data_IF_040391028743
#
_entry.id   IF_040391028743
#
_cell.length_a   1.000
_cell.length_b   1.000
_cell.length_c   1.000
_cell.angle_alpha   90.00
_cell.angle_beta   90.00
_cell.angle_gamma   90.00
#
_symmetry.space_group_name_H-M   'P 1'
#
loop_
_entity.id
_entity.type
_entity.pdbx_description
1 polymer ?
2 polymer ?
3 water ?
#
# COMPACT_ATOMS: atom_id res chain seq x y z
N UNK A 1 -10.38 -10.54 21.03
CA UNK A 1 -10.78 -9.47 20.13
C UNK A 1 -11.23 -10.05 18.80
N UNK A 2 -12.14 -9.34 18.13
CA UNK A 2 -12.60 -9.74 16.80
C UNK A 2 -11.41 -9.79 15.84
N UNK A 3 -11.28 -10.90 15.13
CA UNK A 3 -10.23 -11.02 14.12
C UNK A 3 -10.79 -11.62 12.84
N UNK A 4 -10.44 -11.03 11.70
CA UNK A 4 -10.89 -11.51 10.41
C UNK A 4 -9.66 -11.65 9.53
N UNK A 5 -9.37 -12.88 9.13
CA UNK A 5 -8.21 -13.16 8.28
C UNK A 5 -8.62 -13.64 6.89
N UNK A 6 -8.26 -12.86 5.89
CA UNK A 6 -8.65 -13.15 4.51
C UNK A 6 -7.58 -13.92 3.76
N UNK A 7 -8.01 -14.54 2.67
CA UNK A 7 -7.09 -15.28 1.80
C UNK A 7 -6.20 -14.30 1.02
N UNK A 8 -5.16 -14.83 0.39
CA UNK A 8 -4.15 -14.01 -0.24
C UNK A 8 -4.49 -13.44 -1.59
N UNK A 9 -3.64 -12.53 -2.05
CA UNK A 9 -3.87 -11.86 -3.31
C UNK A 9 -3.98 -12.81 -4.47
N UNK A 10 -4.77 -12.42 -5.46
CA UNK A 10 -5.06 -13.25 -6.63
C UNK A 10 -4.94 -12.44 -7.89
N UNK A 11 -4.67 -13.13 -8.99
CA UNK A 11 -4.80 -12.54 -10.31
C UNK A 11 -5.70 -13.44 -11.16
N UNK A 12 -6.51 -12.83 -12.01
CA UNK A 12 -7.41 -13.57 -12.90
C UNK A 12 -7.49 -12.95 -14.27
N UNK A 13 -7.73 -13.78 -15.28
CA UNK A 13 -8.03 -13.30 -16.62
C UNK A 13 -9.49 -12.86 -16.70
N UNK A 14 -9.79 -11.92 -17.60
CA UNK A 14 -11.20 -11.57 -17.81
C UNK A 14 -12.00 -12.82 -18.17
N UNK A 15 -13.20 -12.93 -17.61
CA UNK A 15 -14.08 -14.05 -17.90
C UNK A 15 -14.01 -15.12 -16.83
N UNK A 16 -12.92 -15.15 -16.07
CA UNK A 16 -12.80 -16.13 -15.00
C UNK A 16 -13.56 -15.71 -13.74
N UNK A 17 -13.51 -16.58 -12.73
CA UNK A 17 -14.12 -16.24 -11.45
C UNK A 17 -13.06 -16.32 -10.35
N UNK A 18 -13.40 -15.76 -9.19
CA UNK A 18 -12.50 -15.75 -8.04
C UNK A 18 -13.34 -15.99 -6.79
N UNK A 19 -12.80 -16.76 -5.86
CA UNK A 19 -13.46 -17.04 -4.59
C UNK A 19 -12.51 -16.67 -3.46
N UNK A 20 -12.90 -15.68 -2.67
CA UNK A 20 -12.09 -15.14 -1.59
C UNK A 20 -12.67 -15.62 -0.26
N UNK A 21 -11.81 -15.94 0.70
CA UNK A 21 -12.28 -16.40 2.00
C UNK A 21 -11.93 -15.43 3.12
N UNK A 22 -12.69 -15.54 4.20
CA UNK A 22 -12.55 -14.71 5.38
C UNK A 22 -12.81 -15.58 6.59
N UNK A 23 -11.74 -15.84 7.35
CA UNK A 23 -11.81 -16.68 8.53
C UNK A 23 -11.98 -15.80 9.77
N UNK A 24 -13.08 -16.03 10.50
CA UNK A 24 -13.41 -15.20 11.64
C UNK A 24 -13.10 -15.85 12.96
N UNK A 25 -12.77 -15.02 13.94
CA UNK A 25 -12.56 -15.50 15.29
C UNK A 25 -12.73 -14.38 16.31
N UNK A 26 -12.80 -14.76 17.58
CA UNK A 26 -12.88 -13.78 18.65
C UNK A 26 -14.28 -13.31 19.01
N UNK A 27 -15.29 -13.96 18.45
CA UNK A 27 -16.69 -13.65 18.73
C UNK A 27 -17.55 -14.82 18.31
N UNK A 28 -18.80 -14.85 18.75
CA UNK A 28 -19.72 -15.92 18.36
C UNK A 28 -20.11 -15.79 16.89
N UNK A 29 -19.54 -16.66 16.07
CA UNK A 29 -19.61 -16.53 14.60
C UNK A 29 -21.02 -16.34 14.04
N UNK A 30 -21.97 -17.15 14.49
CA UNK A 30 -23.30 -17.12 13.86
C UNK A 30 -24.20 -16.00 14.39
N UNK A 31 -23.67 -15.16 15.28
CA UNK A 31 -24.48 -14.09 15.83
C UNK A 31 -24.34 -12.72 15.17
N UNK A 32 -23.48 -12.64 14.13
CA UNK A 32 -23.23 -11.36 13.45
C UNK A 32 -23.21 -11.50 11.96
N UNK A 33 -23.88 -10.60 11.28
CA UNK A 33 -23.83 -10.54 9.82
C UNK A 33 -22.40 -10.27 9.36
N UNK A 34 -22.09 -10.74 8.17
CA UNK A 34 -20.82 -10.40 7.52
C UNK A 34 -21.09 -9.65 6.22
N UNK A 35 -20.45 -8.49 6.08
CA UNK A 35 -20.53 -7.67 4.89
C UNK A 35 -19.31 -7.93 4.01
N UNK A 36 -19.46 -7.68 2.72
CA UNK A 36 -18.31 -7.56 1.83
C UNK A 36 -18.35 -6.19 1.17
N UNK A 37 -17.18 -5.55 1.08
CA UNK A 37 -17.03 -4.21 0.54
C UNK A 37 -15.77 -4.24 -0.32
N UNK A 38 -15.80 -3.67 -1.51
CA UNK A 38 -14.60 -3.63 -2.33
C UNK A 38 -14.18 -2.21 -2.65
N UNK A 39 -12.93 -2.06 -3.08
CA UNK A 39 -12.35 -0.76 -3.35
C UNK A 39 -11.38 -0.88 -4.53
N UNK A 40 -11.75 -0.34 -5.67
CA UNK A 40 -10.86 -0.35 -6.83
C UNK A 40 -9.67 0.56 -6.53
N UNK A 41 -8.51 0.27 -7.14
CA UNK A 41 -7.32 1.05 -6.78
C UNK A 41 -7.53 2.55 -6.96
N UNK A 42 -7.26 3.32 -5.90
CA UNK A 42 -7.44 4.77 -5.93
C UNK A 42 -8.88 5.27 -5.89
N UNK A 43 -9.83 4.36 -5.72
CA UNK A 43 -11.25 4.71 -5.78
C UNK A 43 -11.92 4.52 -4.44
N UNK A 44 -13.25 4.70 -4.41
CA UNK A 44 -13.99 4.65 -3.15
C UNK A 44 -14.48 3.27 -2.78
N UNK A 45 -15.13 3.19 -1.62
CA UNK A 45 -15.72 1.96 -1.11
C UNK A 45 -17.05 1.64 -1.79
N UNK A 46 -17.26 0.37 -2.12
CA UNK A 46 -18.51 -0.10 -2.72
C UNK A 46 -19.02 -1.32 -1.98
N UNK A 47 -20.19 -1.21 -1.36
CA UNK A 47 -20.79 -2.34 -0.66
C UNK A 47 -21.21 -3.42 -1.65
N UNK A 48 -20.88 -4.67 -1.36
CA UNK A 48 -21.22 -5.77 -2.27
C UNK A 48 -22.39 -6.59 -1.79
N UNK A 49 -22.56 -6.71 -0.49
CA UNK A 49 -23.66 -7.49 0.04
C UNK A 49 -23.38 -7.90 1.45
N UNK A 50 -24.28 -8.74 1.96
CA UNK A 50 -24.26 -9.16 3.35
C UNK A 50 -24.83 -10.56 3.43
N UNK A 51 -24.26 -11.35 4.33
CA UNK A 51 -24.75 -12.70 4.59
C UNK A 51 -24.97 -12.90 6.07
N UNK A 52 -26.05 -13.62 6.41
CA UNK A 52 -26.33 -14.03 7.79
C UNK A 52 -25.76 -15.42 7.99
N UNK A 53 -24.72 -15.54 8.82
CA UNK A 53 -24.12 -16.87 8.98
C UNK A 53 -25.08 -17.86 9.66
N UNK A 54 -26.08 -17.33 10.36
CA UNK A 54 -27.18 -18.14 10.84
C UNK A 54 -28.21 -18.30 9.72
N UNK A 55 -28.20 -19.47 9.09
CA UNK A 55 -29.16 -19.75 8.02
C UNK A 55 -28.63 -19.51 6.62
N UNK A 56 -27.69 -18.59 6.46
CA UNK A 56 -27.04 -18.37 5.18
C UNK A 56 -27.76 -17.44 4.22
N UNK A 57 -28.80 -16.75 4.69
CA UNK A 57 -29.50 -15.81 3.82
C UNK A 57 -28.58 -14.67 3.39
N UNK A 58 -28.80 -14.18 2.17
CA UNK A 58 -27.95 -13.12 1.61
C UNK A 58 -28.78 -11.99 1.02
N UNK A 59 -28.18 -10.80 0.97
CA UNK A 59 -28.68 -9.69 0.18
C UNK A 59 -27.49 -9.11 -0.55
N UNK A 60 -27.59 -9.00 -1.87
CA UNK A 60 -26.51 -8.47 -2.69
C UNK A 60 -26.78 -7.08 -3.24
N UNK A 61 -25.72 -6.32 -3.46
CA UNK A 61 -25.81 -5.06 -4.18
C UNK A 61 -26.47 -5.29 -5.53
N UNK A 62 -27.42 -4.43 -5.89
CA UNK A 62 -28.16 -4.62 -7.14
C UNK A 62 -27.24 -4.73 -8.35
N UNK A 63 -26.17 -3.95 -8.37
CA UNK A 63 -25.27 -3.93 -9.52
C UNK A 63 -24.46 -5.22 -9.69
N UNK A 64 -24.39 -6.03 -8.63
CA UNK A 64 -23.64 -7.30 -8.68
C UNK A 64 -24.56 -8.51 -8.73
N UNK A 65 -25.86 -8.29 -8.57
CA UNK A 65 -26.82 -9.39 -8.56
C UNK A 65 -26.68 -10.21 -9.84
N UNK A 66 -26.52 -11.52 -9.68
CA UNK A 66 -26.37 -12.39 -10.84
C UNK A 66 -24.96 -12.89 -11.07
N UNK A 67 -23.97 -12.29 -10.41
CA UNK A 67 -22.63 -12.86 -10.55
C UNK A 67 -21.82 -12.84 -9.26
N UNK A 68 -22.44 -12.47 -8.16
CA UNK A 68 -21.80 -12.63 -6.84
C UNK A 68 -22.55 -13.68 -6.03
N UNK A 69 -21.80 -14.49 -5.29
CA UNK A 69 -22.37 -15.51 -4.42
C UNK A 69 -21.62 -15.45 -3.09
N UNK A 70 -22.35 -15.28 -1.99
CA UNK A 70 -21.74 -15.35 -0.67
C UNK A 70 -22.23 -16.60 0.04
N UNK A 71 -21.31 -17.27 0.74
CA UNK A 71 -21.62 -18.48 1.47
C UNK A 71 -20.82 -18.51 2.77
N UNK A 72 -21.16 -19.46 3.63
CA UNK A 72 -20.39 -19.60 4.86
C UNK A 72 -20.33 -21.06 5.28
N UNK A 73 -19.34 -21.36 6.11
CA UNK A 73 -19.19 -22.68 6.72
C UNK A 73 -19.13 -22.43 8.23
N UNK A 74 -20.18 -22.81 8.96
CA UNK A 74 -20.25 -22.43 10.38
C UNK A 74 -19.30 -23.23 11.26
N UNK A 75 -18.87 -24.40 10.79
CA UNK A 75 -17.95 -25.22 11.56
C UNK A 75 -16.53 -24.65 11.52
N UNK A 76 -16.19 -23.96 10.43
CA UNK A 76 -14.84 -23.38 10.31
C UNK A 76 -14.86 -21.86 10.46
N UNK A 77 -16.03 -21.31 10.77
CA UNK A 77 -16.21 -19.86 10.93
C UNK A 77 -15.64 -19.09 9.75
N UNK A 78 -15.90 -19.57 8.54
CA UNK A 78 -15.37 -18.94 7.35
C UNK A 78 -16.50 -18.46 6.44
N UNK A 79 -16.36 -17.24 5.94
CA UNK A 79 -17.27 -16.73 4.95
C UNK A 79 -16.55 -16.63 3.59
N UNK A 80 -17.28 -16.88 2.51
CA UNK A 80 -16.71 -16.84 1.18
C UNK A 80 -17.47 -15.88 0.28
N UNK A 81 -16.74 -15.24 -0.63
CA UNK A 81 -17.34 -14.41 -1.66
C UNK A 81 -16.78 -14.88 -2.99
N UNK A 82 -17.68 -15.28 -3.89
CA UNK A 82 -17.30 -15.67 -5.25
C UNK A 82 -17.88 -14.70 -6.27
N UNK A 83 -17.02 -14.17 -7.13
CA UNK A 83 -17.45 -13.23 -8.15
C UNK A 83 -17.08 -13.82 -9.50
N UNK A 84 -18.06 -13.93 -10.41
CA UNK A 84 -17.84 -14.58 -11.70
C UNK A 84 -17.85 -13.57 -12.85
N UNK A 85 -17.53 -14.07 -14.04
CA UNK A 85 -17.46 -13.24 -15.25
C UNK A 85 -16.67 -11.96 -14.99
N UNK A 86 -15.47 -12.14 -14.46
CA UNK A 86 -14.65 -11.00 -14.05
C UNK A 86 -14.25 -10.13 -15.22
N UNK A 87 -14.19 -8.83 -14.98
CA UNK A 87 -13.63 -7.90 -15.96
C UNK A 87 -12.64 -6.97 -15.28
N UNK A 88 -11.90 -6.23 -16.09
CA UNK A 88 -10.86 -5.38 -15.56
C UNK A 88 -11.36 -4.47 -14.45
N UNK A 89 -12.60 -3.99 -14.60
CA UNK A 89 -13.22 -3.09 -13.62
C UNK A 89 -13.44 -3.75 -12.25
N UNK A 90 -13.33 -5.08 -12.17
CA UNK A 90 -13.44 -5.78 -10.89
C UNK A 90 -12.12 -5.82 -10.12
N UNK A 91 -11.04 -5.29 -10.70
CA UNK A 91 -9.78 -5.15 -9.97
C UNK A 91 -10.04 -4.29 -8.73
N UNK A 92 -9.76 -4.83 -7.57
CA UNK A 92 -10.05 -4.14 -6.32
C UNK A 92 -9.47 -4.88 -5.15
N UNK A 93 -9.35 -4.17 -4.02
CA UNK A 93 -9.19 -4.84 -2.74
C UNK A 93 -10.58 -5.22 -2.22
N UNK A 94 -10.77 -6.50 -1.91
CA UNK A 94 -12.04 -7.04 -1.41
C UNK A 94 -11.92 -7.23 0.08
N UNK A 95 -12.78 -6.56 0.83
CA UNK A 95 -12.80 -6.66 2.29
C UNK A 95 -14.03 -7.42 2.78
N UNK A 96 -13.81 -8.31 3.74
CA UNK A 96 -14.92 -8.78 4.54
C UNK A 96 -14.94 -7.93 5.79
N UNK A 97 -16.13 -7.73 6.34
CA UNK A 97 -16.25 -6.89 7.54
C UNK A 97 -17.41 -7.37 8.38
N UNK A 98 -17.14 -7.64 9.66
CA UNK A 98 -18.20 -8.04 10.57
C UNK A 98 -19.10 -6.87 10.88
N UNK A 99 -20.40 -7.14 10.86
CA UNK A 99 -21.40 -6.15 11.21
C UNK A 99 -21.25 -5.70 12.66
N UNK A 100 -21.76 -4.52 12.96
CA UNK A 100 -21.69 -4.02 14.33
C UNK A 100 -22.43 -4.90 15.34
N UNK A 101 -23.51 -5.53 14.89
CA UNK A 101 -24.33 -6.32 15.80
C UNK A 101 -25.83 -6.16 15.62
N UNK A 102 -26.25 -5.60 14.50
CA UNK A 102 -27.68 -5.50 14.21
C UNK A 102 -28.37 -6.87 14.28
N UNK A 103 -29.60 -6.87 14.77
CA UNK A 103 -30.41 -8.08 14.74
C UNK A 103 -31.29 -8.13 13.50
N UNK A 104 -31.11 -7.14 12.64
CA UNK A 104 -31.86 -7.03 11.39
C UNK A 104 -30.94 -6.60 10.27
N UNK A 105 -31.27 -7.01 9.05
CA UNK A 105 -30.50 -6.57 7.90
C UNK A 105 -30.60 -5.05 7.76
N UNK A 106 -31.79 -4.51 7.95
CA UNK A 106 -31.97 -3.06 7.88
C UNK A 106 -31.15 -2.39 8.97
N UNK A 107 -30.32 -1.43 8.58
CA UNK A 107 -29.52 -0.69 9.55
C UNK A 107 -28.21 -1.35 9.93
N UNK A 108 -27.88 -2.43 9.24
CA UNK A 108 -26.60 -3.06 9.42
C UNK A 108 -25.52 -2.16 8.79
N UNK A 109 -24.31 -2.22 9.33
CA UNK A 109 -23.16 -1.57 8.69
C UNK A 109 -21.88 -2.26 9.14
N UNK A 110 -20.85 -2.24 8.27
CA UNK A 110 -19.61 -2.91 8.62
C UNK A 110 -18.86 -2.18 9.71
N UNK A 111 -18.38 -2.93 10.69
CA UNK A 111 -17.62 -2.34 11.78
C UNK A 111 -16.18 -2.84 11.89
N UNK A 112 -16.00 -4.16 11.92
CA UNK A 112 -14.67 -4.75 12.06
C UNK A 112 -14.21 -5.31 10.72
N UNK A 113 -13.16 -4.74 10.16
CA UNK A 113 -12.78 -5.06 8.79
C UNK A 113 -11.59 -6.02 8.73
N UNK A 114 -11.65 -6.96 7.81
CA UNK A 114 -10.48 -7.78 7.49
C UNK A 114 -9.38 -6.97 6.81
N UNK A 115 -8.24 -7.62 6.55
CA UNK A 115 -7.11 -6.91 5.98
C UNK A 115 -7.21 -6.63 4.48
N UNK A 116 -8.20 -7.23 3.83
CA UNK A 116 -8.41 -7.06 2.40
C UNK A 116 -7.62 -8.06 1.58
N UNK A 117 -8.16 -8.36 0.40
CA UNK A 117 -7.55 -9.27 -0.55
C UNK A 117 -7.52 -8.55 -1.88
N UNK A 118 -6.32 -8.27 -2.40
CA UNK A 118 -6.23 -7.64 -3.72
C UNK A 118 -6.47 -8.66 -4.81
N UNK A 119 -7.46 -8.41 -5.66
CA UNK A 119 -7.72 -9.23 -6.83
C UNK A 119 -7.52 -8.37 -8.07
N UNK A 120 -6.55 -8.75 -8.90
CA UNK A 120 -6.29 -8.04 -10.14
C UNK A 120 -6.82 -8.86 -11.32
N UNK A 121 -7.63 -8.23 -12.15
CA UNK A 121 -8.15 -8.86 -13.36
C UNK A 121 -7.46 -8.22 -14.55
N UNK A 122 -6.70 -9.04 -15.29
CA UNK A 122 -5.85 -8.53 -16.36
C UNK A 122 -5.62 -9.62 -17.39
N UNK A 123 -5.43 -9.19 -18.64
CA UNK A 123 -5.07 -10.11 -19.71
C UNK A 123 -3.55 -10.27 -19.79
N UNK A 124 -2.81 -9.46 -19.06
CA UNK A 124 -1.36 -9.53 -19.10
C UNK A 124 -0.87 -10.75 -18.36
N UNK A 125 0.32 -11.21 -18.71
CA UNK A 125 0.87 -12.42 -18.11
C UNK A 125 1.36 -12.17 -16.69
N UNK A 126 1.06 -13.10 -15.81
CA UNK A 126 1.58 -13.08 -14.45
C UNK A 126 3.07 -13.32 -14.50
N UNK A 127 3.83 -12.63 -13.66
CA UNK A 127 5.26 -12.88 -13.57
C UNK A 127 5.74 -12.70 -12.14
N UNK A 128 6.43 -13.70 -11.60
CA UNK A 128 7.05 -13.58 -10.30
C UNK A 128 8.36 -12.81 -10.40
N UNK A 129 8.75 -12.13 -9.31
CA UNK A 129 9.96 -11.30 -9.35
C UNK A 129 11.25 -12.11 -9.31
N UNK A 130 12.31 -11.51 -9.84
CA UNK A 130 13.68 -11.94 -9.51
C UNK A 130 14.10 -11.14 -8.29
N UNK A 131 14.86 -11.73 -7.38
CA UNK A 131 15.28 -11.02 -6.18
C UNK A 131 16.78 -11.00 -6.12
N UNK A 132 17.36 -9.81 -6.03
CA UNK A 132 18.80 -9.64 -6.01
C UNK A 132 19.24 -8.93 -4.74
N UNK A 133 20.36 -9.35 -4.15
CA UNK A 133 20.85 -8.67 -2.96
C UNK A 133 21.51 -7.34 -3.32
N UNK A 134 21.34 -6.34 -2.47
CA UNK A 134 22.00 -5.05 -2.61
C UNK A 134 23.02 -4.96 -1.46
N UNK A 135 24.25 -5.26 -1.79
CA UNK A 135 25.29 -5.46 -0.78
C UNK A 135 25.72 -4.17 -0.09
N UNK A 136 26.04 -4.27 1.21
CA UNK A 136 26.43 -3.08 1.99
C UNK A 136 27.79 -2.57 1.60
N UNK A 137 28.01 -1.28 1.87
CA UNK A 137 29.30 -0.65 1.74
C UNK A 137 30.36 -1.40 2.55
N UNK A 138 31.58 -1.42 2.03
CA UNK A 138 32.70 -2.04 2.73
C UNK A 138 33.34 -1.12 3.77
N UNK A 139 32.89 0.14 3.83
CA UNK A 139 33.47 1.11 4.76
C UNK A 139 33.41 0.61 6.21
N UNK A 140 34.43 0.97 6.98
CA UNK A 140 34.53 0.63 8.38
C UNK A 140 34.98 1.86 9.15
N UNK A 141 34.06 2.47 9.90
CA UNK A 141 34.42 3.59 10.77
C UNK A 141 33.68 3.45 12.10
N UNK A 142 34.25 3.99 13.17
CA UNK A 142 33.62 3.87 14.49
C UNK A 142 32.20 4.43 14.47
N UNK A 143 31.23 3.65 14.94
CA UNK A 143 29.85 4.09 14.99
C UNK A 143 29.19 4.25 13.63
N UNK A 144 29.87 3.78 12.58
CA UNK A 144 29.35 3.93 11.24
C UNK A 144 28.16 3.03 10.95
N UNK A 145 27.38 3.40 9.95
CA UNK A 145 26.29 2.54 9.50
C UNK A 145 26.39 2.26 8.02
N UNK A 146 25.63 1.26 7.58
CA UNK A 146 25.63 0.89 6.18
C UNK A 146 24.22 0.54 5.76
N UNK A 147 23.89 0.83 4.51
CA UNK A 147 22.63 0.42 3.93
C UNK A 147 22.82 -0.85 3.12
N UNK A 148 21.93 -1.82 3.34
CA UNK A 148 21.93 -3.03 2.54
C UNK A 148 20.49 -3.33 2.17
N UNK A 149 20.25 -4.17 1.19
CA UNK A 149 18.86 -4.34 0.82
C UNK A 149 18.60 -5.46 -0.16
N UNK A 150 17.38 -5.48 -0.67
CA UNK A 150 16.98 -6.42 -1.72
C UNK A 150 16.23 -5.69 -2.80
N UNK A 151 16.53 -6.04 -4.05
CA UNK A 151 15.87 -5.53 -5.23
C UNK A 151 14.91 -6.60 -5.69
N UNK A 152 13.64 -6.25 -5.77
CA UNK A 152 12.58 -7.17 -6.19
C UNK A 152 12.21 -6.70 -7.59
N UNK A 153 12.68 -7.44 -8.58
CA UNK A 153 12.70 -6.97 -9.96
C UNK A 153 11.66 -7.63 -10.87
N UNK A 154 10.88 -6.83 -11.59
CA UNK A 154 10.04 -7.30 -12.70
C UNK A 154 8.95 -8.30 -12.34
N UNK A 155 7.93 -7.84 -11.62
CA UNK A 155 6.82 -8.73 -11.29
C UNK A 155 5.51 -8.13 -11.76
N UNK A 156 4.49 -8.96 -11.87
CA UNK A 156 3.14 -8.51 -12.17
C UNK A 156 2.15 -9.57 -11.71
N UNK A 157 1.03 -9.17 -11.10
CA UNK A 157 0.62 -7.81 -10.70
C UNK A 157 1.09 -7.52 -9.28
N UNK A 158 0.65 -6.40 -8.72
CA UNK A 158 0.81 -6.21 -7.28
C UNK A 158 -0.03 -7.27 -6.57
N UNK A 159 0.25 -7.53 -5.29
CA UNK A 159 1.26 -6.90 -4.44
C UNK A 159 2.43 -7.81 -4.12
N UNK A 160 3.46 -7.23 -3.53
CA UNK A 160 4.61 -7.96 -2.98
C UNK A 160 4.80 -7.53 -1.54
N UNK A 161 5.17 -8.46 -0.67
CA UNK A 161 5.59 -8.10 0.67
C UNK A 161 7.06 -8.44 0.86
N UNK A 162 7.71 -7.67 1.72
CA UNK A 162 9.10 -7.93 2.11
C UNK A 162 9.18 -7.82 3.62
N UNK A 163 9.76 -8.83 4.26
CA UNK A 163 10.18 -8.72 5.64
C UNK A 163 11.65 -9.08 5.74
N UNK A 164 12.25 -8.82 6.89
CA UNK A 164 13.64 -9.16 7.13
C UNK A 164 13.74 -10.12 8.30
N UNK A 165 14.48 -11.20 8.11
CA UNK A 165 14.67 -12.20 9.16
C UNK A 165 13.34 -12.62 9.78
N UNK A 166 12.38 -12.94 8.92
CA UNK A 166 11.07 -13.43 9.34
C UNK A 166 10.30 -12.42 10.18
N UNK A 167 10.59 -11.14 9.98
CA UNK A 167 9.92 -10.08 10.72
C UNK A 167 10.60 -9.74 12.04
N UNK A 168 11.68 -10.45 12.37
CA UNK A 168 12.42 -10.14 13.59
C UNK A 168 13.24 -8.85 13.48
N UNK A 169 13.62 -8.48 12.26
CA UNK A 169 14.38 -7.25 12.05
C UNK A 169 13.47 -6.17 11.47
N UNK A 170 13.20 -5.13 12.26
CA UNK A 170 12.30 -4.06 11.84
C UNK A 170 12.92 -2.67 11.95
N UNK A 171 13.88 -2.50 12.85
CA UNK A 171 14.51 -1.19 13.04
C UNK A 171 15.35 -0.81 11.82
N UNK A 172 15.13 0.39 11.29
CA UNK A 172 15.91 0.85 10.15
C UNK A 172 15.51 0.28 8.80
N UNK A 173 14.39 -0.45 8.75
CA UNK A 173 13.88 -0.95 7.48
C UNK A 173 13.05 0.10 6.76
N UNK A 174 13.31 0.27 5.45
CA UNK A 174 12.53 1.17 4.60
C UNK A 174 12.24 0.42 3.30
N UNK A 175 10.99 0.03 3.13
CA UNK A 175 10.56 -0.65 1.92
C UNK A 175 9.85 0.39 1.07
N UNK A 176 10.33 0.58 -0.16
CA UNK A 176 9.88 1.65 -1.03
C UNK A 176 8.72 1.19 -1.89
N UNK A 177 7.76 2.09 -2.15
CA UNK A 177 6.71 1.76 -3.12
C UNK A 177 7.28 1.39 -4.47
N UNK A 178 6.60 0.49 -5.17
CA UNK A 178 7.07 0.01 -6.45
C UNK A 178 7.00 1.05 -7.56
N UNK A 179 7.93 0.92 -8.49
CA UNK A 179 7.83 1.62 -9.75
C UNK A 179 7.11 0.72 -10.76
N UNK A 180 6.24 1.31 -11.58
CA UNK A 180 5.61 0.57 -12.67
C UNK A 180 6.32 1.01 -13.95
N UNK A 181 7.05 0.08 -14.53
CA UNK A 181 7.90 0.34 -15.69
C UNK A 181 7.08 0.37 -16.97
N UNK A 182 7.65 0.94 -18.04
CA UNK A 182 6.96 0.99 -19.33
C UNK A 182 6.67 -0.41 -19.87
N UNK A 183 7.41 -1.39 -19.37
CA UNK A 183 7.21 -2.78 -19.75
C UNK A 183 5.91 -3.35 -19.19
N UNK A 184 5.31 -2.62 -18.26
CA UNK A 184 4.12 -3.09 -17.59
C UNK A 184 4.44 -3.92 -16.35
N UNK A 185 5.73 -4.05 -16.03
CA UNK A 185 6.16 -4.81 -14.86
C UNK A 185 6.58 -3.87 -13.73
N UNK A 186 6.39 -4.33 -12.49
CA UNK A 186 6.77 -3.57 -11.31
C UNK A 186 8.14 -3.97 -10.78
N UNK A 187 8.81 -3.05 -10.08
CA UNK A 187 10.00 -3.36 -9.29
C UNK A 187 9.95 -2.55 -8.01
N UNK A 188 10.48 -3.10 -6.92
CA UNK A 188 10.60 -2.34 -5.68
C UNK A 188 11.89 -2.72 -4.98
N UNK A 189 12.29 -1.92 -4.00
CA UNK A 189 13.45 -2.23 -3.18
C UNK A 189 13.10 -2.08 -1.72
N UNK A 190 13.74 -2.89 -0.88
CA UNK A 190 13.68 -2.73 0.56
C UNK A 190 15.10 -2.60 1.09
N UNK A 191 15.34 -1.63 1.94
CA UNK A 191 16.68 -1.35 2.45
C UNK A 191 16.65 -1.27 3.97
N UNK A 192 17.71 -1.78 4.59
CA UNK A 192 17.86 -1.70 6.03
C UNK A 192 19.17 -0.99 6.32
N UNK A 193 19.14 -0.04 7.25
CA UNK A 193 20.34 0.61 7.71
C UNK A 193 20.80 -0.06 9.00
N UNK A 194 22.03 -0.56 8.99
CA UNK A 194 22.57 -1.31 10.12
C UNK A 194 23.99 -0.84 10.51
N UNK A 195 24.49 -1.24 11.69
CA UNK A 195 25.85 -0.89 12.06
C UNK A 195 26.86 -1.50 11.09
N UNK A 196 27.85 -0.74 10.66
CA UNK A 196 28.86 -1.29 9.76
C UNK A 196 29.80 -2.25 10.50
N UNK A 197 30.13 -1.92 11.76
CA UNK A 197 31.09 -2.68 12.54
C UNK A 197 30.80 -4.17 12.59
N UNK A 198 29.51 -4.50 12.53
CA UNK A 198 29.08 -5.88 12.70
C UNK A 198 28.64 -6.59 11.39
N UNK A 199 28.82 -5.94 10.24
CA UNK A 199 28.57 -6.63 8.98
C UNK A 199 29.43 -7.91 8.95
N UNK A 200 28.88 -8.99 8.43
CA UNK A 200 29.62 -10.23 8.41
C UNK A 200 29.49 -11.06 9.68
N UNK A 201 29.08 -10.44 10.79
CA UNK A 201 28.78 -11.19 12.01
C UNK A 201 27.27 -11.41 12.13
N UNK A 202 26.50 -10.50 11.53
CA UNK A 202 25.05 -10.56 11.58
C UNK A 202 24.51 -11.15 10.29
N UNK A 203 23.49 -11.98 10.39
CA UNK A 203 22.81 -12.51 9.22
C UNK A 203 21.62 -11.63 8.82
N UNK A 204 21.56 -11.30 7.53
CA UNK A 204 20.46 -10.50 6.99
C UNK A 204 19.81 -11.21 5.82
N UNK A 205 18.54 -11.55 5.97
CA UNK A 205 17.80 -12.25 4.93
C UNK A 205 16.51 -11.52 4.63
N UNK A 206 16.26 -11.25 3.37
CA UNK A 206 14.98 -10.65 3.01
C UNK A 206 14.01 -11.72 2.52
N UNK A 207 12.82 -11.69 3.09
CA UNK A 207 11.79 -12.65 2.79
C UNK A 207 10.79 -11.98 1.88
N UNK A 208 10.75 -12.41 0.61
CA UNK A 208 9.92 -11.78 -0.40
C UNK A 208 8.79 -12.73 -0.79
N UNK A 209 7.57 -12.21 -0.83
CA UNK A 209 6.38 -12.98 -1.22
C UNK A 209 5.62 -12.30 -2.33
N UNK A 210 5.36 -13.03 -3.40
CA UNK A 210 4.49 -12.56 -4.48
C UNK A 210 3.39 -13.59 -4.63
N UNK A 211 2.31 -13.41 -3.88
CA UNK A 211 1.26 -14.41 -3.79
C UNK A 211 0.56 -14.70 -5.12
N UNK A 212 0.32 -13.67 -5.95
CA UNK A 212 -0.37 -13.97 -7.21
C UNK A 212 0.34 -15.02 -8.07
N UNK A 213 1.67 -15.10 -7.99
CA UNK A 213 2.43 -16.10 -8.74
C UNK A 213 2.92 -17.24 -7.87
N UNK A 214 2.51 -17.24 -6.60
CA UNK A 214 3.01 -18.22 -5.64
C UNK A 214 4.53 -18.25 -5.56
N UNK A 215 5.17 -17.09 -5.70
CA UNK A 215 6.62 -16.99 -5.60
C UNK A 215 7.00 -16.60 -4.18
N UNK A 216 7.95 -17.32 -3.59
CA UNK A 216 8.46 -17.01 -2.26
C UNK A 216 9.97 -17.17 -2.33
N UNK A 217 10.70 -16.10 -2.01
CA UNK A 217 12.16 -16.11 -2.08
C UNK A 217 12.74 -15.57 -0.77
N UNK A 218 13.77 -16.23 -0.26
CA UNK A 218 14.49 -15.74 0.90
C UNK A 218 15.96 -15.56 0.54
N UNK A 219 16.38 -14.31 0.39
CA UNK A 219 17.70 -13.99 -0.13
C UNK A 219 18.63 -13.47 0.95
N UNK A 220 19.77 -14.13 1.14
CA UNK A 220 20.80 -13.65 2.07
C UNK A 220 21.52 -12.47 1.45
N UNK A 221 21.74 -11.44 2.26
CA UNK A 221 22.47 -10.26 1.81
C UNK A 221 23.76 -10.17 2.62
N UNK A 222 24.88 -10.31 1.91
CA UNK A 222 26.20 -10.46 2.54
C UNK A 222 27.14 -9.36 2.09
N UNK A 223 28.21 -9.12 2.87
CA UNK A 223 29.21 -8.14 2.48
C UNK A 223 29.80 -8.44 1.10
N UNK A 224 30.22 -7.39 0.42
CA UNK A 224 30.87 -7.53 -0.88
C UNK A 224 32.09 -8.45 -0.81
N UNK A 225 32.34 -9.16 -1.91
CA UNK A 225 33.49 -10.05 -1.99
C UNK A 225 34.80 -9.27 -1.87
N UNK A 226 34.76 -8.01 -2.30
CA UNK A 226 35.94 -7.16 -2.28
C UNK A 226 36.19 -6.56 -0.88
N UNK A 227 35.20 -6.71 0.00
CA UNK A 227 35.29 -6.19 1.37
C UNK A 227 36.24 -7.05 2.20
N UNK A 228 37.35 -6.45 2.61
CA UNK A 228 38.38 -7.17 3.37
C UNK A 228 38.18 -7.03 4.87
N UNK A 229 37.23 -6.21 5.29
CA UNK A 229 36.97 -5.99 6.71
C UNK A 229 35.85 -6.88 7.22
N UNK A 230 34.75 -6.95 6.47
CA UNK A 230 33.57 -7.69 6.93
C UNK A 230 33.39 -9.00 6.17
N UNK B 1 -19.87 9.52 -8.89
CA UNK B 1 -21.04 8.68 -9.10
C UNK B 1 -21.57 8.12 -7.79
N UNK B 2 -20.69 8.00 -6.80
CA UNK B 2 -21.09 7.51 -5.47
C UNK B 2 -22.39 8.18 -5.03
N UNK B 3 -23.17 7.50 -4.17
CA UNK B 3 -24.49 7.98 -3.80
C UNK B 3 -24.44 9.22 -2.89
N UNK B 4 -23.45 9.26 -2.00
CA UNK B 4 -23.24 10.44 -1.16
C UNK B 4 -22.08 11.25 -1.72
N UNK B 5 -22.17 12.58 -1.65
CA UNK B 5 -21.14 13.43 -2.28
C UNK B 5 -20.24 14.10 -1.25
N UNK B 6 -18.94 13.83 -1.36
CA UNK B 6 -17.91 14.44 -0.53
C UNK B 6 -16.91 15.18 -1.41
N UNK B 7 -16.22 16.19 -0.85
CA UNK B 7 -15.10 16.78 -1.58
C UNK B 7 -13.99 15.76 -1.81
N UNK B 8 -13.35 15.80 -2.96
CA UNK B 8 -12.29 14.83 -3.22
C UNK B 8 -11.09 15.07 -2.29
N UNK B 9 -10.87 16.32 -1.90
CA UNK B 9 -9.69 16.65 -1.12
C UNK B 9 -9.95 17.76 -0.12
N UNK B 10 -9.39 17.61 1.08
CA UNK B 10 -9.37 18.67 2.08
C UNK B 10 -7.96 18.75 2.66
N UNK B 11 -7.48 19.96 2.93
CA UNK B 11 -6.15 20.11 3.53
C UNK B 11 -6.15 21.10 4.67
N UNK B 12 -5.24 20.91 5.61
CA UNK B 12 -5.09 21.84 6.70
C UNK B 12 -3.70 21.75 7.30
N UNK B 13 -3.35 22.72 8.13
CA UNK B 13 -2.07 22.69 8.83
C UNK B 13 -2.22 22.05 10.20
N UNK B 14 -1.12 21.51 10.74
CA UNK B 14 -1.24 20.90 12.08
C UNK B 14 -1.81 21.90 13.08
N UNK B 15 -2.76 21.42 13.89
CA UNK B 15 -3.36 22.24 14.93
C UNK B 15 -4.68 22.89 14.55
N UNK B 16 -4.95 23.02 13.25
CA UNK B 16 -6.18 23.67 12.82
C UNK B 16 -7.40 22.74 12.85
N UNK B 17 -8.57 23.31 12.62
CA UNK B 17 -9.80 22.53 12.47
C UNK B 17 -10.14 22.44 10.99
N UNK B 18 -10.52 21.25 10.54
CA UNK B 18 -10.99 21.07 9.18
C UNK B 18 -12.35 20.38 9.23
N UNK B 19 -13.12 20.54 8.16
CA UNK B 19 -14.41 19.87 8.08
C UNK B 19 -14.51 19.16 6.74
N UNK B 20 -15.30 18.10 6.71
CA UNK B 20 -15.51 17.31 5.52
C UNK B 20 -17.01 17.14 5.35
N UNK B 21 -17.55 17.66 4.25
CA UNK B 21 -18.99 17.56 4.01
C UNK B 21 -19.38 16.26 3.32
N UNK B 22 -20.66 15.91 3.48
CA UNK B 22 -21.23 14.71 2.93
C UNK B 22 -22.67 15.00 2.59
N UNK B 23 -23.00 15.11 1.31
CA UNK B 23 -24.36 15.48 0.93
C UNK B 23 -25.12 14.29 0.35
N UNK B 24 -26.36 14.13 0.79
CA UNK B 24 -27.19 13.01 0.38
C UNK B 24 -28.59 13.45 0.01
N UNK B 25 -29.57 12.58 0.29
CA UNK B 25 -30.96 12.87 -0.06
C UNK B 25 -31.88 12.44 1.07
N UNK B 26 -33.18 12.66 0.89
CA UNK B 26 -34.15 12.29 1.91
C UNK B 26 -34.21 10.79 2.14
N UNK B 27 -33.77 10.01 1.16
CA UNK B 27 -33.83 8.55 1.28
C UNK B 27 -32.66 7.96 2.07
N UNK B 28 -31.57 8.71 2.20
CA UNK B 28 -30.44 8.25 3.03
C UNK B 28 -30.21 9.12 4.26
N UNK B 29 -29.34 10.12 4.15
CA UNK B 29 -29.02 11.00 5.27
C UNK B 29 -30.26 11.69 5.87
N UNK B 30 -31.20 12.06 5.03
CA UNK B 30 -32.40 12.72 5.51
C UNK B 30 -33.20 11.88 6.50
N UNK B 31 -33.17 10.57 6.31
CA UNK B 31 -33.97 9.66 7.12
C UNK B 31 -33.15 8.83 8.13
N UNK B 32 -31.89 8.57 7.81
CA UNK B 32 -31.11 7.60 8.56
C UNK B 32 -29.81 8.17 9.07
N UNK B 33 -29.27 7.55 10.12
CA UNK B 33 -28.08 8.09 10.76
C UNK B 33 -26.83 7.87 9.90
N UNK B 34 -25.84 8.73 10.10
CA UNK B 34 -24.63 8.71 9.28
C UNK B 34 -23.47 8.10 10.04
N UNK B 35 -22.69 7.27 9.35
CA UNK B 35 -21.46 6.74 9.88
C UNK B 35 -20.27 7.31 9.10
N UNK B 36 -19.11 7.34 9.75
CA UNK B 36 -17.88 7.77 9.07
C UNK B 36 -16.80 6.72 9.28
N UNK B 37 -16.00 6.49 8.25
CA UNK B 37 -14.84 5.60 8.32
C UNK B 37 -13.57 6.36 8.01
N UNK B 38 -12.51 5.98 8.69
CA UNK B 38 -11.19 6.55 8.44
C UNK B 38 -10.32 5.43 7.88
N UNK B 39 -9.63 5.71 6.77
CA UNK B 39 -8.78 4.70 6.15
C UNK B 39 -7.38 5.28 6.00
N UNK B 40 -6.51 4.91 6.94
CA UNK B 40 -5.12 5.33 6.86
C UNK B 40 -4.48 4.67 5.66
N UNK B 41 -3.44 5.29 5.09
CA UNK B 41 -2.85 4.71 3.87
C UNK B 41 -2.40 3.26 4.06
N UNK B 42 -2.78 2.39 3.14
CA UNK B 42 -2.37 0.99 3.16
C UNK B 42 -3.10 0.11 4.16
N UNK B 43 -4.16 0.64 4.76
CA UNK B 43 -4.88 -0.11 5.78
C UNK B 43 -6.36 -0.25 5.45
N UNK B 44 -7.06 -1.11 6.17
CA UNK B 44 -8.51 -1.22 6.05
C UNK B 44 -9.21 -0.05 6.71
N UNK B 45 -10.41 0.29 6.25
CA UNK B 45 -11.18 1.30 6.97
C UNK B 45 -11.45 0.91 8.42
N UNK B 46 -11.53 1.90 9.31
CA UNK B 46 -12.02 1.67 10.66
C UNK B 46 -13.18 2.61 10.91
N UNK B 47 -14.14 2.15 11.71
CA UNK B 47 -15.29 2.97 12.08
C UNK B 47 -14.84 4.12 12.98
N UNK B 48 -15.19 5.33 12.57
CA UNK B 48 -14.76 6.55 13.24
C UNK B 48 -15.89 7.22 14.01
N UNK B 49 -17.06 7.27 13.38
CA UNK B 49 -18.26 7.86 13.96
C UNK B 49 -19.42 6.97 13.57
N UNK B 50 -20.36 6.76 14.50
CA UNK B 50 -21.61 6.08 14.15
C UNK B 50 -22.78 6.87 14.73
N UNK B 51 -23.95 6.70 14.12
CA UNK B 51 -25.15 7.37 14.61
C UNK B 51 -24.97 8.87 14.66
N UNK B 52 -24.46 9.44 13.55
CA UNK B 52 -24.27 10.89 13.38
C UNK B 52 -23.10 11.45 14.17
N UNK B 53 -23.05 11.14 15.47
CA UNK B 53 -22.11 11.83 16.36
C UNK B 53 -21.52 11.00 17.49
N UNK B 54 -21.64 9.68 17.41
CA UNK B 54 -21.06 8.84 18.46
C UNK B 54 -19.71 8.27 18.07
N UNK B 55 -18.80 8.25 19.04
CA UNK B 55 -17.45 7.72 18.81
C UNK B 55 -17.27 6.34 19.43
N UNK B 56 -16.78 5.36 18.66
CA UNK B 56 -16.34 4.10 19.25
C UNK B 56 -15.21 4.34 20.24
N UNK B 57 -15.03 3.43 21.19
CA UNK B 57 -13.95 3.57 22.16
C UNK B 57 -12.60 3.69 21.46
N UNK B 58 -11.79 4.65 21.89
CA UNK B 58 -10.48 4.84 21.30
C UNK B 58 -10.41 6.01 20.33
N UNK B 59 -11.56 6.42 19.79
CA UNK B 59 -11.59 7.58 18.91
C UNK B 59 -11.67 8.86 19.74
N UNK B 60 -10.71 9.76 19.58
CA UNK B 60 -10.59 10.97 20.40
C UNK B 60 -11.69 11.98 20.15
N UNK B 61 -11.96 12.83 21.13
CA UNK B 61 -13.05 13.79 21.06
C UNK B 61 -12.87 14.87 20.00
N UNK B 62 -11.66 15.03 19.50
CA UNK B 62 -11.44 16.05 18.47
C UNK B 62 -12.05 15.64 17.12
N UNK B 63 -12.46 14.39 16.98
CA UNK B 63 -13.31 13.98 15.87
C UNK B 63 -14.75 14.14 16.27
N UNK B 64 -15.52 14.91 15.52
CA UNK B 64 -16.93 15.04 15.83
C UNK B 64 -17.78 15.06 14.59
N UNK B 65 -18.95 14.45 14.67
CA UNK B 65 -19.84 14.39 13.53
C UNK B 65 -21.12 15.15 13.80
N UNK B 66 -21.76 15.56 12.72
CA UNK B 66 -23.05 16.21 12.81
C UNK B 66 -23.88 15.91 11.57
N UNK B 67 -25.18 16.12 11.67
CA UNK B 67 -26.10 15.93 10.57
C UNK B 67 -27.12 17.06 10.59
N UNK B 68 -27.48 17.52 9.41
CA UNK B 68 -28.44 18.60 9.28
C UNK B 68 -29.20 18.40 7.98
N UNK B 69 -30.47 18.02 8.08
CA UNK B 69 -31.27 17.72 6.91
C UNK B 69 -30.67 16.57 6.12
N UNK B 70 -30.37 16.81 4.85
CA UNK B 70 -29.86 15.77 3.97
C UNK B 70 -28.34 15.79 3.86
N UNK B 71 -27.68 16.57 4.71
CA UNK B 71 -26.21 16.62 4.70
C UNK B 71 -25.64 16.28 6.07
N UNK B 72 -24.38 15.83 6.07
CA UNK B 72 -23.67 15.52 7.30
C UNK B 72 -22.28 16.11 7.20
N UNK B 73 -21.58 16.17 8.32
CA UNK B 73 -20.25 16.75 8.33
C UNK B 73 -19.39 16.12 9.40
N UNK B 74 -18.12 15.92 9.07
CA UNK B 74 -17.11 15.50 10.01
C UNK B 74 -16.16 16.66 10.30
N UNK B 75 -16.01 17.01 11.58
CA UNK B 75 -15.05 18.04 11.95
C UNK B 75 -13.89 17.41 12.70
N UNK B 76 -12.69 17.83 12.35
CA UNK B 76 -11.50 17.34 13.02
C UNK B 76 -10.76 18.55 13.58
N UNK B 77 -10.75 18.68 14.89
CA UNK B 77 -10.00 19.76 15.52
C UNK B 77 -8.60 19.28 15.89
N UNK B 78 -7.68 20.21 16.12
CA UNK B 78 -6.34 19.82 16.54
C UNK B 78 -5.70 18.89 15.53
N UNK B 79 -5.85 19.22 14.26
CA UNK B 79 -5.37 18.35 13.20
C UNK B 79 -3.94 17.88 13.43
N UNK B 80 -3.72 16.58 13.28
CA UNK B 80 -2.38 15.97 13.47
C UNK B 80 -1.94 15.29 12.18
N UNK B 81 -0.63 15.18 11.99
CA UNK B 81 -0.09 14.53 10.80
C UNK B 81 -0.66 13.14 10.59
N UNK B 82 -0.86 12.42 11.70
CA UNK B 82 -1.34 11.04 11.59
C UNK B 82 -2.79 10.95 11.13
N UNK B 83 -3.48 12.09 11.06
CA UNK B 83 -4.85 12.12 10.57
C UNK B 83 -4.94 12.07 9.04
N UNK B 84 -3.79 12.17 8.36
CA UNK B 84 -3.81 12.11 6.91
C UNK B 84 -4.33 10.74 6.48
N UNK B 85 -5.41 10.73 5.71
CA UNK B 85 -6.14 9.50 5.45
C UNK B 85 -7.29 9.79 4.51
N UNK B 86 -7.95 8.74 4.04
CA UNK B 86 -9.19 8.90 3.28
C UNK B 86 -10.36 8.72 4.26
N UNK B 87 -11.34 9.61 4.19
CA UNK B 87 -12.50 9.55 5.08
C UNK B 87 -13.74 9.30 4.23
N UNK B 88 -14.60 8.38 4.68
CA UNK B 88 -15.83 8.02 3.96
C UNK B 88 -17.03 8.18 4.85
N UNK B 89 -18.05 8.89 4.36
CA UNK B 89 -19.34 8.85 5.04
C UNK B 89 -20.18 7.71 4.48
N UNK B 90 -21.20 7.33 5.24
CA UNK B 90 -22.04 6.19 4.90
C UNK B 90 -23.36 6.29 5.63
N UNK B 91 -24.39 5.73 5.03
CA UNK B 91 -25.72 5.69 5.64
C UNK B 91 -26.55 4.63 4.97
N UNK B 92 -27.61 4.18 5.65
CA UNK B 92 -28.55 3.30 5.01
C UNK B 92 -29.39 4.12 4.03
N UNK B 93 -29.69 3.53 2.88
CA UNK B 93 -30.54 4.16 1.87
C UNK B 93 -31.85 3.38 1.72
N UNK B 94 -32.97 4.02 2.07
CA UNK B 94 -34.27 3.38 2.05
C UNK B 94 -34.72 3.01 0.63
N UNK B 95 -34.32 3.83 -0.35
CA UNK B 95 -34.71 3.61 -1.74
C UNK B 95 -33.97 2.44 -2.37
N UNK B 96 -32.68 2.32 -2.06
CA UNK B 96 -31.86 1.24 -2.59
C UNK B 96 -31.90 0.00 -1.69
N UNK B 97 -32.41 0.18 -0.48
CA UNK B 97 -32.47 -0.90 0.50
C UNK B 97 -31.10 -1.51 0.79
N UNK B 98 -30.13 -0.65 1.08
CA UNK B 98 -28.81 -1.10 1.45
C UNK B 98 -27.94 0.08 1.86
N UNK B 99 -26.76 -0.20 2.43
CA UNK B 99 -25.81 0.83 2.83
C UNK B 99 -25.21 1.51 1.60
N UNK B 100 -25.02 2.82 1.68
CA UNK B 100 -24.38 3.56 0.60
C UNK B 100 -23.20 4.34 1.18
N UNK B 101 -22.22 4.67 0.34
CA UNK B 101 -21.03 5.39 0.75
C UNK B 101 -20.88 6.69 -0.01
N UNK B 102 -20.16 7.64 0.59
CA UNK B 102 -19.65 8.76 -0.16
C UNK B 102 -18.42 8.36 -0.95
N UNK B 103 -17.98 9.24 -1.84
CA UNK B 103 -16.88 8.93 -2.74
C UNK B 103 -15.51 8.98 -2.08
N UNK B 104 -15.47 9.50 -0.85
CA UNK B 104 -14.23 9.59 -0.10
C UNK B 104 -13.58 10.94 -0.24
N UNK B 105 -12.97 11.39 0.85
CA UNK B 105 -12.18 12.62 0.87
C UNK B 105 -10.77 12.29 1.34
N UNK B 106 -9.77 12.70 0.55
CA UNK B 106 -8.39 12.57 0.98
C UNK B 106 -8.00 13.81 1.80
N UNK B 107 -7.72 13.59 3.07
CA UNK B 107 -7.31 14.66 3.96
C UNK B 107 -5.79 14.71 3.95
N UNK B 108 -5.22 15.84 3.55
CA UNK B 108 -3.78 16.01 3.64
C UNK B 108 -3.44 17.03 4.72
N UNK B 109 -2.36 16.74 5.44
CA UNK B 109 -1.89 17.63 6.48
C UNK B 109 -0.65 18.33 5.96
N UNK B 110 -0.73 19.65 5.84
CA UNK B 110 0.36 20.46 5.30
C UNK B 110 1.49 20.62 6.32
N UNK B 111 2.58 21.24 5.91
CA UNK B 111 3.63 21.59 6.85
C UNK B 111 3.11 22.62 7.82
N UNK B 112 3.84 22.85 8.91
CA UNK B 112 3.50 23.90 9.85
C UNK B 112 3.09 25.20 9.16
N UNK B 113 2.02 25.82 9.65
CA UNK B 113 1.53 27.09 9.10
C UNK B 113 2.60 28.17 9.08
N UNK B 114 3.41 28.21 10.13
CA UNK B 114 4.48 29.21 10.24
C UNK B 114 5.70 28.90 9.37
N UNK B 115 5.63 27.83 8.59
CA UNK B 115 6.71 27.52 7.66
C UNK B 115 7.46 26.28 8.05
N UNK B 116 7.27 25.22 7.28
CA UNK B 116 7.98 23.97 7.50
C UNK B 116 9.35 24.07 6.82
N UNK B 117 10.43 23.84 7.59
CA UNK B 117 11.78 23.95 7.02
C UNK B 117 12.03 22.98 5.87
N UNK B 118 12.77 23.43 4.87
CA UNK B 118 13.19 22.59 3.76
C UNK B 118 14.08 21.47 4.29
N UNK B 119 13.97 20.29 3.71
CA UNK B 119 14.88 19.20 4.06
C UNK B 119 15.40 18.56 2.79
N UNK B 120 16.72 18.51 2.64
CA UNK B 120 17.33 17.95 1.44
C UNK B 120 17.21 16.44 1.42
N UNK B 121 17.11 15.87 0.22
CA UNK B 121 17.03 14.41 0.13
C UNK B 121 18.32 13.70 0.52
N UNK B 122 18.17 12.55 1.14
CA UNK B 122 19.26 11.62 1.35
C UNK B 122 19.24 10.64 0.19
N UNK B 123 20.39 10.39 -0.41
CA UNK B 123 20.44 9.54 -1.60
C UNK B 123 21.37 8.36 -1.39
N UNK B 124 20.86 7.15 -1.67
CA UNK B 124 21.68 5.95 -1.64
C UNK B 124 21.62 5.31 -3.01
N UNK B 125 22.78 5.03 -3.58
CA UNK B 125 22.84 4.45 -4.92
C UNK B 125 23.55 3.12 -4.90
N UNK B 126 22.85 2.06 -5.33
CA UNK B 126 23.43 0.74 -5.43
C UNK B 126 23.77 0.39 -6.87
N UNK B 127 24.96 -0.22 -7.07
CA UNK B 127 25.33 -0.74 -8.38
C UNK B 127 24.65 -2.08 -8.64
N UNK B 128 24.78 -2.59 -9.87
CA UNK B 128 24.25 -3.93 -10.16
C UNK B 128 24.92 -4.99 -9.31
N UNK B 129 24.12 -5.94 -8.83
CA UNK B 129 24.65 -7.08 -8.10
C UNK B 129 25.39 -8.05 -9.04
N UNK B 130 26.33 -8.80 -8.47
CA UNK B 130 26.98 -9.85 -9.24
C UNK B 130 25.94 -10.83 -9.77
N UNK B 131 24.95 -11.14 -8.95
CA UNK B 131 23.90 -12.07 -9.33
C UNK B 131 23.17 -11.58 -10.58
N UNK B 132 22.78 -10.31 -10.57
CA UNK B 132 22.06 -9.81 -11.74
C UNK B 132 22.95 -9.78 -13.00
N UNK B 133 24.18 -9.34 -12.84
CA UNK B 133 25.12 -9.31 -13.97
C UNK B 133 25.29 -10.71 -14.58
N UNK B 134 25.32 -11.74 -13.74
CA UNK B 134 25.49 -13.10 -14.25
C UNK B 134 24.29 -13.54 -15.08
N UNK B 135 23.13 -12.91 -14.83
CA UNK B 135 21.91 -13.18 -15.60
C UNK B 135 21.84 -12.29 -16.85
N UNK B 136 22.92 -11.58 -17.13
CA UNK B 136 23.02 -10.68 -18.28
C UNK B 136 22.05 -9.52 -18.21
N UNK B 137 21.89 -8.98 -17.00
CA UNK B 137 21.07 -7.79 -16.80
C UNK B 137 21.81 -6.86 -15.83
N UNK B 138 21.36 -5.61 -15.75
CA UNK B 138 21.98 -4.66 -14.84
C UNK B 138 21.00 -3.58 -14.47
N UNK B 139 20.86 -3.31 -13.18
CA UNK B 139 19.98 -2.24 -12.71
C UNK B 139 20.71 -1.44 -11.65
N UNK B 140 20.78 -0.13 -11.83
CA UNK B 140 21.24 0.79 -10.80
C UNK B 140 20.02 1.27 -10.02
N UNK B 141 20.13 1.29 -8.69
CA UNK B 141 18.99 1.59 -7.83
C UNK B 141 19.29 2.81 -6.99
N UNK B 142 18.52 3.88 -7.23
CA UNK B 142 18.72 5.15 -6.55
C UNK B 142 17.55 5.39 -5.60
N UNK B 143 17.85 5.33 -4.30
CA UNK B 143 16.83 5.48 -3.27
C UNK B 143 16.94 6.84 -2.63
N UNK B 144 15.80 7.52 -2.58
CA UNK B 144 15.76 8.93 -2.22
C UNK B 144 14.82 9.11 -1.04
N UNK B 145 15.31 9.66 0.06
CA UNK B 145 14.47 9.74 1.25
C UNK B 145 14.61 11.05 2.02
N UNK B 146 13.66 11.25 2.93
CA UNK B 146 13.72 12.33 3.90
C UNK B 146 13.67 13.74 3.33
N UNK B 147 13.03 13.92 2.19
CA UNK B 147 12.96 15.27 1.63
C UNK B 147 11.64 16.01 1.88
N UNK B 148 11.75 17.34 1.95
CA UNK B 148 10.60 18.21 2.08
C UNK B 148 10.89 19.59 1.50
N UNK B 149 9.97 20.16 0.72
CA UNK B 149 8.67 19.62 0.28
C UNK B 149 8.84 18.36 -0.57
N UNK B 150 7.73 17.67 -0.79
CA UNK B 150 7.75 16.38 -1.47
C UNK B 150 7.78 16.43 -2.99
N UNK B 151 8.82 17.04 -3.56
CA UNK B 151 9.02 17.05 -4.99
C UNK B 151 10.51 17.02 -5.31
N UNK B 152 10.93 16.08 -6.15
CA UNK B 152 12.29 16.07 -6.68
C UNK B 152 12.26 15.78 -8.16
N UNK B 153 13.36 16.09 -8.84
CA UNK B 153 13.59 15.58 -10.18
C UNK B 153 14.89 14.78 -10.17
N UNK B 154 14.93 13.72 -10.97
CA UNK B 154 16.08 12.83 -10.98
C UNK B 154 16.65 12.78 -12.37
N UNK B 155 17.96 12.92 -12.46
CA UNK B 155 18.67 12.82 -13.72
C UNK B 155 19.81 11.83 -13.55
N UNK B 156 20.06 11.05 -14.59
CA UNK B 156 21.13 10.07 -14.57
C UNK B 156 22.22 10.46 -15.56
N UNK B 157 23.47 10.15 -15.20
CA UNK B 157 24.60 10.41 -16.08
C UNK B 157 25.44 9.16 -16.26
N UNK B 158 25.91 8.94 -17.49
CA UNK B 158 26.92 7.94 -17.78
C UNK B 158 28.19 8.74 -17.99
N UNK B 159 29.19 8.52 -17.13
CA UNK B 159 30.29 9.46 -17.02
C UNK B 159 29.69 10.84 -16.74
N UNK B 160 29.84 11.80 -17.66
CA UNK B 160 29.25 13.12 -17.46
C UNK B 160 28.12 13.43 -18.45
N UNK B 161 27.69 12.43 -19.20
CA UNK B 161 26.68 12.62 -20.23
C UNK B 161 25.30 12.15 -19.79
N UNK B 162 24.26 12.93 -20.10
CA UNK B 162 22.90 12.54 -19.72
C UNK B 162 22.48 11.21 -20.34
N UNK B 163 21.81 10.38 -19.54
CA UNK B 163 21.12 9.21 -20.07
C UNK B 163 19.64 9.28 -19.70
N UNK B 164 18.77 9.19 -20.71
CA UNK B 164 17.33 9.18 -20.49
C UNK B 164 16.73 7.79 -20.72
N UNK B 165 17.33 7.03 -21.63
CA UNK B 165 16.85 5.69 -21.92
C UNK B 165 17.04 4.78 -20.70
N UNK B 166 16.01 3.99 -20.39
CA UNK B 166 16.12 3.01 -19.33
C UNK B 166 15.85 3.55 -17.92
N UNK B 167 15.37 4.78 -17.81
CA UNK B 167 15.12 5.39 -16.51
C UNK B 167 13.66 5.27 -16.12
N UNK B 168 13.42 4.76 -14.91
CA UNK B 168 12.07 4.68 -14.37
C UNK B 168 12.05 5.24 -12.95
N UNK B 169 11.22 6.25 -12.72
CA UNK B 169 11.21 6.96 -11.45
C UNK B 169 9.82 7.00 -10.85
N UNK B 170 9.72 6.73 -9.55
CA UNK B 170 8.42 6.79 -8.89
C UNK B 170 7.97 8.21 -8.56
N UNK B 171 6.67 8.33 -8.31
CA UNK B 171 6.13 9.52 -7.68
C UNK B 171 6.67 9.59 -6.26
N UNK B 172 6.64 10.76 -5.65
CA UNK B 172 7.02 10.85 -4.23
C UNK B 172 5.93 10.28 -3.33
N UNK B 173 6.33 9.67 -2.23
CA UNK B 173 5.37 9.12 -1.28
C UNK B 173 5.70 9.59 0.15
N UNK B 174 4.69 9.74 1.00
CA UNK B 174 4.91 10.22 2.35
C UNK B 174 5.51 9.13 3.26
N UNK B 175 6.54 9.49 4.00
CA UNK B 175 7.15 8.60 4.98
C UNK B 175 6.42 8.73 6.32
N UNK B 176 6.75 7.84 7.25
CA UNK B 176 6.17 7.90 8.60
C UNK B 176 6.54 9.18 9.32
N UNK B 177 7.70 9.75 8.99
CA UNK B 177 8.16 10.95 9.68
C UNK B 177 7.68 12.23 8.99
N UNK B 178 6.81 12.06 7.99
CA UNK B 178 6.14 13.18 7.33
C UNK B 178 6.97 13.84 6.24
N UNK B 179 8.20 13.38 6.08
CA UNK B 179 8.99 13.74 4.91
C UNK B 179 8.64 12.76 3.80
N UNK B 180 9.33 12.86 2.66
CA UNK B 180 8.94 12.13 1.47
C UNK B 180 10.06 11.25 0.94
N UNK B 181 9.68 10.25 0.17
CA UNK B 181 10.62 9.32 -0.45
C UNK B 181 10.27 9.07 -1.91
N UNK B 182 11.27 8.61 -2.67
CA UNK B 182 11.05 8.21 -4.05
C UNK B 182 12.18 7.29 -4.44
N UNK B 183 12.04 6.63 -5.57
CA UNK B 183 13.12 5.79 -6.07
C UNK B 183 13.23 5.91 -7.57
N UNK B 184 14.42 5.66 -8.09
CA UNK B 184 14.64 5.72 -9.52
C UNK B 184 15.55 4.56 -9.87
N UNK B 185 15.24 3.94 -11.01
CA UNK B 185 15.94 2.76 -11.47
C UNK B 185 16.50 3.01 -12.86
N UNK B 186 17.77 2.69 -13.07
CA UNK B 186 18.36 2.78 -14.40
C UNK B 186 18.69 1.38 -14.88
N UNK B 187 18.06 0.98 -15.99
CA UNK B 187 18.38 -0.30 -16.62
C UNK B 187 19.44 -0.12 -17.71
N UNK B 188 20.45 -0.98 -17.66
CA UNK B 188 21.60 -0.95 -18.57
C UNK B 188 21.94 -2.39 -18.97
N UNK B 189 22.72 -2.56 -20.04
CA UNK B 189 23.30 -3.88 -20.29
C UNK B 189 24.57 -3.98 -19.46
N UNK B 190 24.97 -5.21 -19.14
CA UNK B 190 26.24 -5.36 -18.43
C UNK B 190 27.40 -4.73 -19.21
N UNK B 191 27.34 -4.78 -20.55
CA UNK B 191 28.37 -4.16 -21.37
C UNK B 191 28.41 -2.64 -21.19
N UNK B 192 27.24 -2.00 -21.09
CA UNK B 192 27.19 -0.57 -20.85
C UNK B 192 27.78 -0.22 -19.50
N UNK B 193 27.45 -1.01 -18.48
CA UNK B 193 27.99 -0.80 -17.16
C UNK B 193 29.53 -0.88 -17.20
N UNK B 194 30.09 -1.78 -18.01
CA UNK B 194 31.54 -1.87 -18.21
C UNK B 194 32.16 -0.73 -19.02
N UNK B 195 31.35 -0.11 -19.87
CA UNK B 195 31.85 0.81 -20.90
C UNK B 195 32.07 2.25 -20.45
N UNK B 196 31.76 2.54 -19.19
CA UNK B 196 31.95 3.88 -18.65
C UNK B 196 32.75 3.83 -17.37
N UNK B 197 33.37 4.96 -17.02
CA UNK B 197 34.12 5.07 -15.78
C UNK B 197 33.18 5.03 -14.57
N UNK B 198 31.98 5.60 -14.72
CA UNK B 198 31.01 5.63 -13.63
C UNK B 198 29.65 6.01 -14.16
N UNK B 199 28.62 5.80 -13.32
CA UNK B 199 27.29 6.33 -13.54
C UNK B 199 26.87 7.08 -12.30
N UNK B 200 26.03 8.09 -12.48
CA UNK B 200 25.59 8.91 -11.35
C UNK B 200 24.09 9.10 -11.35
N UNK B 201 23.53 9.13 -10.14
CA UNK B 201 22.15 9.55 -9.92
C UNK B 201 22.16 10.94 -9.29
N UNK B 202 21.52 11.90 -9.96
CA UNK B 202 21.49 13.29 -9.51
C UNK B 202 20.08 13.68 -9.15
N UNK B 203 19.88 14.01 -7.89
CA UNK B 203 18.56 14.38 -7.40
C UNK B 203 18.50 15.88 -7.14
N UNK B 204 17.60 16.57 -7.83
CA UNK B 204 17.44 18.00 -7.63
C UNK B 204 16.20 18.27 -6.78
N UNK B 205 16.38 19.09 -5.76
CA UNK B 205 15.32 19.40 -4.80
C UNK B 205 15.45 20.87 -4.45
N UNK B 206 14.36 21.61 -4.66
CA UNK B 206 14.34 23.04 -4.39
C UNK B 206 15.61 23.72 -4.89
N UNK B 207 16.01 23.41 -6.12
CA UNK B 207 17.12 24.09 -6.76
C UNK B 207 18.53 23.64 -6.39
N UNK B 208 18.65 22.65 -5.51
CA UNK B 208 19.95 22.12 -5.15
C UNK B 208 20.02 20.65 -5.50
N UNK B 209 21.18 20.20 -5.97
CA UNK B 209 21.35 18.82 -6.41
C UNK B 209 22.20 18.01 -5.44
N UNK B 210 21.75 16.79 -5.16
CA UNK B 210 22.53 15.81 -4.42
C UNK B 210 22.85 14.67 -5.39
N UNK B 211 24.14 14.37 -5.54
CA UNK B 211 24.58 13.36 -6.51
C UNK B 211 25.29 12.20 -5.83
N UNK B 212 25.02 10.98 -6.29
CA UNK B 212 25.81 9.83 -5.89
C UNK B 212 26.33 9.15 -7.15
N UNK B 213 27.50 8.52 -7.03
CA UNK B 213 28.18 7.93 -8.18
C UNK B 213 28.67 6.55 -7.82
N UNK B 214 28.57 5.62 -8.78
CA UNK B 214 29.10 4.26 -8.60
C UNK B 214 29.91 3.88 -9.83
N UNK B 215 30.87 2.98 -9.64
CA UNK B 215 31.76 2.53 -10.71
C UNK B 215 31.92 1.01 -10.67
N UNK B 216 32.10 0.38 -11.83
CA UNK B 216 32.06 -1.09 -11.94
C UNK B 216 33.17 -1.87 -11.22
N UNK B 217 34.32 -1.25 -10.97
CA UNK B 217 35.43 -1.96 -10.34
C UNK B 217 35.84 -1.42 -8.98
N UNK B 218 35.08 -0.49 -8.42
CA UNK B 218 35.44 0.06 -7.13
C UNK B 218 34.93 -0.87 -6.03
N UNK B 219 35.31 -0.59 -4.80
CA UNK B 219 34.76 -1.31 -3.66
C UNK B 219 34.36 -0.29 -2.61
N UNK B 220 33.23 0.38 -2.86
CA UNK B 220 32.75 1.47 -2.03
C UNK B 220 32.19 0.95 -0.71
#
# INVERSE_FOLDING_TARGET
QVQLVQSGAEVRKPGASTKVSCKASGYTFTHYYMHWVRQAPGQGLEWMGIINPSGGSTTYAQKLQGRVTMTRDTSTSTVYMELSSLRSEDTAVYYCARDWGSNYVWGSYPKYWGQGTLVTVSSASTKGPSVFPLAPSSKSTSGGTAALGCLVKDYFPEPVTVSWNSGALTSGVHTFPAVLQSSGLYSLSSVVTVPSSSLGTQTYICNVNHKPSNTKVDKRVEPKSCDKTH
QSVLTQPSSVSGTPGQRVTISCSGSSSNIGSNTVNWYQQLPGTAPKLLIYGNNQRPSGVPDRFSGSKSGTSASLAISGLQSEDEADYYCAAWDDSLNGPVFGGGTKLTVLGAAAGQPKAAPSVTLFPPSSEELQANKATLVCLISDFYPGAVTVAWKADSSPVKAGVETTTPSKQSNNKYAASSYLSLTPEQWKSHRSYSCQVTHEGSTVEKTVAPTECS
#
